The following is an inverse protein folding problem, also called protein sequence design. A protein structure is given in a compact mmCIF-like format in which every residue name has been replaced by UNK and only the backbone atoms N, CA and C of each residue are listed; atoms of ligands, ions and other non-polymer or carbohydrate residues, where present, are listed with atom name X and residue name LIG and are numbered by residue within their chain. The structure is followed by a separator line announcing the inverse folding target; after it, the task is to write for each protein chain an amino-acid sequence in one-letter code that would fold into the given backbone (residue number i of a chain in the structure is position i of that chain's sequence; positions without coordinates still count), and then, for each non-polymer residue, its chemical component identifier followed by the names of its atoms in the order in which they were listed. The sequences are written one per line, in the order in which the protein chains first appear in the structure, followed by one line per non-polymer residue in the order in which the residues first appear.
data_IF_094126063596
#
_entry.id   IF_094126063596
#
_cell.length_a   1.000
_cell.length_b   1.000
_cell.length_c   1.000
_cell.angle_alpha   90.00
_cell.angle_beta   90.00
_cell.angle_gamma   90.00
#
_symmetry.space_group_name_H-M   'P 1'
#
loop_
_entity.id
_entity.type
_entity.pdbx_description
1 polymer ?
#
# COMPACT_ATOMS: atom_id res chain seq x y z
N UNK A 1 3.23 10.82 -16.86
CA UNK A 1 1.68 10.76 -16.61
C UNK A 1 1.73 9.34 -16.01
N UNK A 2 0.71 9.51 -15.19
CA UNK A 2 0.76 8.38 -13.89
C UNK A 2 0.20 7.24 -14.78
N UNK A 3 0.55 5.85 -13.78
CA UNK A 3 0.27 5.05 -14.82
C UNK A 3 -0.87 3.75 -13.55
N UNK A 4 -1.07 2.93 -14.29
CA UNK A 4 -2.52 2.57 -13.55
C UNK A 4 -1.91 0.74 -12.97
N UNK A 5 -1.13 0.40 -11.97
CA UNK A 5 -0.72 -0.67 -11.59
C UNK A 5 -1.88 -1.60 -11.42
N UNK A 6 -1.68 -3.07 -11.96
CA UNK A 6 -2.73 -3.89 -11.87
C UNK A 6 -1.88 -5.04 -10.76
N UNK A 7 -2.78 -6.34 -10.07
CA UNK A 7 -2.10 -7.50 -9.57
C UNK A 7 -1.57 -8.46 -9.57
N UNK A 8 -0.60 -8.17 -11.15
CA UNK A 8 0.36 -8.73 -11.42
C UNK A 8 1.29 -8.23 -11.40
N UNK A 9 1.47 -6.79 -11.69
CA UNK A 9 2.53 -6.32 -11.84
C UNK A 9 2.83 -5.79 -10.27
N UNK A 10 1.86 -5.67 -9.21
CA UNK A 10 2.13 -5.31 -7.74
C UNK A 10 2.40 -6.83 -7.03
N UNK A 11 2.11 -7.73 -8.09
CA UNK A 11 2.90 -8.95 -7.08
C UNK A 11 4.34 -9.13 -7.62
N UNK A 12 4.45 -8.65 -8.65
CA UNK A 12 6.42 -8.47 -9.34
C UNK A 12 6.59 -7.87 -8.19
N UNK A 13 6.66 -6.36 -7.94
CA UNK A 13 7.06 -5.17 -7.25
C UNK A 13 7.53 -5.97 -5.80
N UNK A 14 6.57 -6.32 -5.19
CA UNK A 14 6.20 -6.78 -3.58
C UNK A 14 7.59 -7.93 -3.75
N UNK A 15 7.52 -8.65 -4.64
CA UNK A 15 8.28 -10.03 -4.98
C UNK A 15 10.13 -9.68 -5.12
N UNK A 16 9.83 -8.43 -5.79
CA UNK A 16 11.53 -7.82 -6.32
C UNK A 16 11.99 -6.94 -5.16
N UNK A 17 10.73 -6.55 -4.26
CA UNK A 17 11.45 -5.95 -3.19
C UNK A 17 11.65 -6.58 -2.10
N UNK A 18 11.16 -7.54 -1.47
CA UNK A 18 11.48 -8.84 -0.80
C UNK A 18 13.00 -9.40 -0.87
N UNK A 19 12.86 -9.68 -2.36
CA UNK A 19 14.22 -10.16 -3.17
C UNK A 19 15.43 -8.88 -2.47
N UNK A 20 15.11 -7.83 -2.83
CA UNK A 20 15.89 -6.95 -2.44
C UNK A 20 16.70 -6.39 -1.55
N UNK A 21 15.45 -6.50 0.13
CA UNK A 21 15.98 -6.53 1.35
C UNK A 21 16.52 -7.94 1.78
N UNK A 22 16.05 -8.64 1.09
CA UNK A 22 17.02 -10.00 1.53
C UNK A 22 18.39 -9.74 1.08
N UNK A 23 18.27 -9.52 0.06
CA UNK A 23 20.43 -9.21 -0.18
C UNK A 23 20.88 -8.01 0.89
N UNK A 24 19.98 -7.01 1.14
CA UNK A 24 20.78 -6.53 2.70
C UNK A 24 20.76 -6.76 3.97
N UNK A 25 20.16 -7.70 3.97
CA UNK A 25 19.97 -8.63 4.99
C UNK A 25 18.89 -8.28 6.29
N UNK A 26 17.75 -7.11 6.06
CA UNK A 26 16.78 -6.28 6.44
C UNK A 26 16.38 -7.46 6.99
N UNK A 27 15.55 -8.28 6.78
CA UNK A 27 15.42 -9.47 7.11
C UNK A 27 15.97 -10.00 8.75
N UNK A 28 17.84 -10.00 8.43
CA UNK A 28 18.16 -10.37 10.25
C UNK A 28 17.89 -9.51 11.20
N UNK A 29 17.41 -8.46 11.01
CA UNK A 29 17.61 -7.01 11.66
C UNK A 29 16.31 -7.43 12.86
N UNK A 30 15.06 -7.96 12.76
CA UNK A 30 14.32 -8.67 13.74
C UNK A 30 14.70 -9.93 13.79
N UNK A 31 14.74 -10.21 15.30
CA UNK A 31 15.10 -11.92 16.39
C UNK A 31 13.52 -12.90 15.66
N UNK A 32 13.74 -13.88 14.39
CA UNK A 32 13.05 -14.83 13.92
C UNK A 32 12.63 -15.50 15.44
N UNK A 33 13.21 -15.82 16.25
CA UNK A 33 12.59 -16.52 17.53
C UNK A 33 11.52 -15.80 18.60
N UNK A 34 11.15 -14.76 18.50
CA UNK A 34 9.87 -13.69 18.80
C UNK A 34 8.71 -14.23 17.96
N UNK A 35 8.60 -14.96 16.86
CA UNK A 35 7.51 -14.56 15.71
C UNK A 35 7.46 -16.36 15.17
N UNK A 36 6.97 -17.18 14.87
CA UNK A 36 7.02 -18.79 14.32
C UNK A 36 7.67 -18.58 13.01
N UNK A 37 7.97 -19.46 11.83
CA UNK A 37 8.42 -19.48 11.17
C UNK A 37 7.16 -18.93 9.69
N UNK A 38 6.02 -19.42 10.07
CA UNK A 38 5.14 -19.27 8.80
C UNK A 38 4.41 -17.44 9.23
N UNK A 39 4.37 -17.11 10.66
CA UNK A 39 3.87 -16.26 10.84
C UNK A 39 5.02 -14.84 10.47
N UNK A 40 6.33 -15.52 10.36
CA UNK A 40 7.43 -14.39 9.94
C UNK A 40 7.60 -14.24 8.82
N UNK A 41 7.43 -15.35 7.76
CA UNK A 41 7.02 -15.01 6.18
C UNK A 41 5.89 -13.89 6.49
N UNK A 42 4.96 -14.18 6.57
CA UNK A 42 3.50 -13.50 6.75
C UNK A 42 3.73 -12.10 6.79
N UNK A 43 4.04 -11.91 8.10
CA UNK A 43 4.81 -10.14 8.28
C UNK A 43 5.47 -9.81 7.41
N UNK A 44 6.63 -10.10 7.02
CA UNK A 44 7.41 -9.69 5.78
C UNK A 44 6.46 -9.30 4.55
N UNK A 45 5.99 -10.01 4.53
CA UNK A 45 4.91 -10.22 3.23
C UNK A 45 4.28 -9.19 3.14
N UNK A 46 3.16 -9.16 4.16
CA UNK A 46 2.49 -7.71 4.69
C UNK A 46 3.05 -6.72 4.36
N UNK A 47 4.41 -6.83 5.07
CA UNK A 47 5.39 -5.22 5.53
C UNK A 47 5.68 -4.72 4.24
N UNK A 48 6.11 -5.52 3.10
CA UNK A 48 6.82 -5.06 1.96
C UNK A 48 5.49 -4.85 0.63
N UNK A 49 4.13 -5.55 1.19
CA UNK A 49 3.16 -4.76 0.21
C UNK A 49 2.43 -3.84 0.45
N UNK A 50 2.70 -3.29 2.28
CA UNK A 50 2.96 -1.92 2.46
C UNK A 50 3.51 -0.79 1.99
N UNK A 51 4.57 -1.18 2.05
CA UNK A 51 5.71 -0.05 1.57
C UNK A 51 5.29 -0.31 0.25
N UNK A 52 4.99 -1.28 -0.62
CA UNK A 52 4.88 -1.22 -2.27
C UNK A 52 3.90 -0.09 -2.76
N UNK A 53 2.76 -0.37 -1.31
CA UNK A 53 1.61 1.01 -1.95
C UNK A 53 1.95 2.37 -1.64
N UNK A 54 2.87 2.48 -0.80
CA UNK A 54 3.32 3.62 -0.72
C UNK A 54 4.00 4.26 -1.57
N UNK A 55 4.84 3.91 -2.27
CA UNK A 55 6.24 4.19 -3.43
C UNK A 55 5.24 3.84 -4.64
N UNK A 56 4.28 3.52 -4.48
CA UNK A 56 3.38 3.58 -6.21
C UNK A 56 2.41 4.82 -5.69
N UNK A 57 1.70 5.04 -4.61
CA UNK A 57 1.43 6.36 -4.18
C UNK A 57 2.20 7.91 -3.96
N UNK A 58 3.81 7.42 -4.20
CA UNK A 58 4.52 8.61 -3.75
C UNK A 58 4.90 9.05 -5.52
N UNK A 59 4.90 8.09 -6.29
CA UNK A 59 4.41 8.80 -7.33
C UNK A 59 3.82 8.88 -8.73
N UNK A 60 2.27 9.15 -7.59
CA UNK A 60 0.55 9.68 -8.01
C UNK A 60 0.71 8.80 -8.94
N UNK A 61 0.97 6.94 -8.77
CA UNK A 61 0.52 5.93 -9.53
C UNK A 61 -0.91 5.66 -8.57
N UNK A 62 -1.59 4.81 -9.32
CA UNK A 62 -2.64 4.54 -8.93
C UNK A 62 -2.88 2.33 -9.20
N UNK A 63 -3.19 2.16 -8.00
CA UNK A 63 -3.56 0.89 -7.66
C UNK A 63 -4.76 -0.14 -7.62
N UNK A 64 -4.91 -0.79 -8.23
CA UNK A 64 -6.22 -1.33 -8.83
C UNK A 64 -5.81 -3.15 -7.97
N UNK A 65 -6.43 -3.40 -7.31
CA UNK A 65 -6.55 -4.81 -6.96
C UNK A 65 -7.83 -5.00 -7.10
N UNK A 66 -8.67 -5.92 -8.47
CA UNK A 66 -9.93 -6.44 -8.42
C UNK A 66 -10.33 -7.43 -7.43
N UNK A 67 -11.53 -7.39 -6.93
CA UNK A 67 -12.16 -8.03 -5.62
C UNK A 67 -11.63 -7.21 -4.42
N UNK A 68 -10.98 -6.55 -4.23
CA UNK A 68 -10.50 -5.87 -3.08
C UNK A 68 -10.45 -4.64 -2.81
N UNK A 69 -9.88 -4.29 -3.11
CA UNK A 69 -9.94 -2.19 -2.96
C UNK A 69 -9.19 -1.24 -4.27
N UNK A 70 -8.79 0.06 -4.37
CA UNK A 70 -8.50 0.77 -5.53
C UNK A 70 -7.93 1.56 -4.68
N UNK A 71 -6.24 2.24 -5.14
CA UNK A 71 -5.87 3.26 -4.13
C UNK A 71 -5.30 4.46 -5.05
N UNK A 72 -5.71 5.76 -4.76
CA UNK A 72 -5.01 6.58 -5.60
C UNK A 72 -5.11 7.88 -4.79
N UNK A 73 -3.70 8.53 -5.28
CA UNK A 73 -3.25 9.78 -4.67
C UNK A 73 -4.46 10.84 -5.01
N UNK A 74 -5.23 11.55 -3.76
CA UNK A 74 -5.74 13.19 -3.96
C UNK A 74 -5.46 13.80 -4.21
N UNK A 75 -4.52 15.12 -4.89
CA UNK A 75 -4.36 16.14 -4.30
C UNK A 75 -5.28 17.42 -4.05
N UNK A 76 -5.65 17.70 -2.96
CA UNK A 76 -6.51 18.81 -2.26
C UNK A 76 -5.67 20.07 -2.61
N UNK A 77 -6.51 21.14 -3.01
CA UNK A 77 -5.81 22.59 -2.68
C UNK A 77 -6.70 22.61 -1.55
N UNK A 78 -6.12 22.80 -0.27
CA UNK A 78 -6.82 23.50 0.60
C UNK A 78 -6.41 24.94 0.62
N UNK A 79 -7.02 26.15 0.93
CA UNK A 79 -7.38 27.22 1.01
C UNK A 79 -6.70 27.38 2.78
N UNK A 80 -5.81 27.59 2.87
CA UNK A 80 -5.10 27.93 4.39
C UNK A 80 -5.56 29.26 4.33
N UNK A 81 -6.08 29.80 5.69
CA UNK A 81 -6.58 31.51 5.69
C UNK A 81 -5.61 32.30 5.67
N UNK A 82 -4.45 32.07 5.14
CA UNK A 82 -3.30 32.82 4.66
C UNK A 82 -2.78 32.34 4.00
N UNK A 83 -2.41 33.70 2.62
CA UNK A 83 -2.22 33.60 1.77
C UNK A 83 -1.32 32.67 0.17
N UNK A 84 -1.37 31.49 1.28
CA UNK A 84 -0.37 30.47 0.36
C UNK A 84 -0.98 29.09 -0.33
N UNK A 85 -1.39 29.04 -1.06
CA UNK A 85 -1.61 27.73 -1.79
C UNK A 85 -0.67 26.58 -1.12
N UNK A 86 -0.97 25.72 -0.79
CA UNK A 86 -0.19 24.34 -0.28
C UNK A 86 -1.04 22.94 -1.27
N UNK A 87 -0.47 22.37 -2.12
CA UNK A 87 -1.00 21.52 -2.63
C UNK A 87 -0.45 19.92 -1.79
N UNK A 88 -1.55 19.29 -0.82
CA UNK A 88 -1.30 18.66 -0.33
C UNK A 88 -2.12 17.59 -1.01
N UNK A 89 -1.07 16.38 -0.77
CA UNK A 89 -1.54 14.78 -1.59
C UNK A 89 -2.12 14.04 0.17
N UNK A 90 -3.53 13.58 -0.47
CA UNK A 90 -4.00 12.94 0.61
C UNK A 90 -4.17 11.24 -0.01
N UNK A 91 -4.00 10.10 0.72
CA UNK A 91 -4.16 8.58 0.48
C UNK A 91 -5.37 8.97 0.24
N UNK A 92 -6.05 8.23 -1.06
CA UNK A 92 -7.54 7.83 -1.14
C UNK A 92 -7.56 5.91 -1.58
N UNK A 93 -8.07 5.37 -0.72
CA UNK A 93 -8.54 4.28 -0.45
C UNK A 93 -9.96 3.71 -1.12
N UNK A 94 -10.33 3.22 -1.87
CA UNK A 94 -11.57 2.89 -2.21
C UNK A 94 -12.65 1.29 -2.55
N UNK A 95 -12.07 0.92 -0.97
CA UNK A 95 -13.03 -0.72 -1.11
C UNK A 95 -14.13 -1.22 -1.83
N UNK A 96 -13.98 -2.09 -3.18
CA UNK A 96 -14.93 -2.76 -3.94
C UNK A 96 -16.09 -3.46 -3.21
N UNK A 97 -17.33 -3.10 -4.24
CA UNK A 97 -18.27 -3.31 -3.96
C UNK A 97 -18.97 -4.39 -2.67
N UNK A 98 -17.98 -5.69 -2.75
CA UNK A 98 -18.42 -6.78 -1.92
C UNK A 98 -17.50 -6.59 -0.66
N UNK A 99 -16.01 -5.85 -0.96
CA UNK A 99 -15.97 -5.71 0.71
C UNK A 99 -16.76 -4.76 1.48
N UNK A 100 -16.74 -3.54 0.39
CA UNK A 100 -17.88 -2.33 1.24
C UNK A 100 -19.46 -2.91 2.05
N UNK A 101 -20.06 -4.09 0.85
CA UNK A 101 -20.98 -4.78 1.89
C UNK A 101 -20.60 -5.58 2.98
N UNK A 102 -19.67 -6.46 2.42
CA UNK A 102 -19.29 -6.66 4.19
C UNK A 102 -18.57 -6.29 5.30
N UNK A 103 -18.52 -4.82 4.96
CA UNK A 103 -17.81 -4.23 6.21
C UNK A 103 -19.00 -3.28 6.84
N UNK A 104 -20.06 -3.34 5.91
CA UNK A 104 -21.77 -2.13 6.28
C UNK A 104 -22.33 -3.31 7.09
N UNK A 105 -22.04 -4.48 7.10
CA UNK A 105 -22.63 -5.85 7.92
C UNK A 105 -22.25 -5.80 9.49
N UNK A 106 -20.75 -5.73 9.17
CA UNK A 106 -19.90 -5.87 10.32
C UNK A 106 -19.59 -4.61 11.52
N UNK A 107 -20.63 -3.48 10.89
CA UNK A 107 -20.28 -2.05 11.51
C UNK A 107 -21.85 -1.35 11.71
N UNK A 108 -22.81 -2.33 11.84
CA UNK A 108 -23.83 -2.11 12.49
C UNK A 108 -24.14 -2.16 13.90
#
# INVERSE_FOLDING_TARGET
MNKTIYEAEFTKMVHDKMREANRFKEYERIPKNRIGGDYWNTYWTIRYMLRTIEDILAKGDKLVLLGFFTVEPKFYKEKKHVLEWKEQAKMCMRFQKDIRQSLNLVLC
#
